data_IF_426228353318
#
_entry.id   IF_426228353318
#
_cell.length_a   1.000
_cell.length_b   1.000
_cell.length_c   1.000
_cell.angle_alpha   90.00
_cell.angle_beta   90.00
_cell.angle_gamma   90.00
#
_symmetry.space_group_name_H-M   'P 1'
#
loop_
_entity.id
_entity.type
_entity.pdbx_description
1 polymer ?
#
# COMPACT_ATOMS: atom_id res chain seq x y z
N UNK A 1 14.24 37.61 -19.40
CA UNK A 1 12.85 37.91 -19.37
C UNK A 1 11.98 37.08 -18.01
N UNK A 2 12.92 37.04 -16.76
CA UNK A 2 12.20 36.31 -15.74
C UNK A 2 10.88 36.86 -15.06
N UNK A 3 10.16 35.43 -15.04
CA UNK A 3 8.59 35.69 -14.30
C UNK A 3 8.94 35.80 -12.98
N UNK A 4 8.82 37.21 -12.02
CA UNK A 4 8.59 37.19 -10.87
C UNK A 4 7.40 36.76 -10.16
N UNK A 5 6.91 35.42 -9.56
CA UNK A 5 5.35 35.48 -8.92
C UNK A 5 5.70 35.51 -7.28
N UNK A 6 5.84 37.13 -7.34
CA UNK A 6 5.48 37.78 -5.89
C UNK A 6 4.25 37.28 -5.54
N UNK A 7 3.81 36.61 -4.66
CA UNK A 7 2.71 36.47 -3.45
C UNK A 7 1.04 36.73 -3.78
N UNK A 8 0.69 35.38 -3.81
CA UNK A 8 -0.97 35.47 -3.43
C UNK A 8 -1.03 34.26 -2.26
N UNK A 9 -1.87 35.25 -1.00
CA UNK A 9 -1.92 34.67 0.30
C UNK A 9 -3.16 33.57 0.16
N UNK A 10 -3.57 33.45 -0.95
CA UNK A 10 -4.70 32.63 -1.22
C UNK A 10 -4.40 31.24 -1.72
N UNK A 11 -2.89 30.67 -1.73
CA UNK A 11 -2.77 29.22 -2.34
C UNK A 11 -2.32 28.24 -0.71
N UNK A 12 -2.58 28.84 0.10
CA UNK A 12 -1.94 27.97 1.54
C UNK A 12 -2.20 27.03 1.07
N UNK A 13 -3.72 26.75 1.87
CA UNK A 13 -4.46 25.37 1.77
C UNK A 13 -3.86 24.26 0.47
N UNK A 14 -4.31 25.12 -0.09
CA UNK A 14 -4.30 23.99 -1.81
C UNK A 14 -2.90 23.38 -1.70
N UNK A 15 -1.45 24.24 -1.84
CA UNK A 15 -0.19 24.22 -1.58
C UNK A 15 -0.11 23.07 -0.67
N UNK A 16 -0.44 23.01 0.10
CA UNK A 16 -0.41 22.31 1.59
C UNK A 16 -0.69 20.79 1.23
N UNK A 17 -1.92 20.72 1.07
CA UNK A 17 -3.08 20.07 0.45
C UNK A 17 -1.79 18.68 -0.37
N UNK A 18 -1.74 19.47 -1.49
CA UNK A 18 -1.16 19.38 -2.43
C UNK A 18 0.22 18.43 -2.34
N UNK A 19 1.25 19.43 -0.83
CA UNK A 19 2.43 19.06 -0.81
C UNK A 19 2.01 17.05 0.33
N UNK A 20 0.89 17.52 1.12
CA UNK A 20 0.34 16.28 1.64
C UNK A 20 0.17 15.01 0.70
N UNK A 21 -0.19 15.15 -0.10
CA UNK A 21 -0.98 13.85 -1.15
C UNK A 21 0.44 13.53 -1.94
N UNK A 22 1.59 14.43 -2.44
CA UNK A 22 2.81 13.99 -2.67
C UNK A 22 3.54 13.69 -1.15
N UNK A 23 3.28 13.83 0.09
CA UNK A 23 4.22 13.15 0.84
C UNK A 23 4.72 11.99 1.11
N UNK A 24 6.09 11.70 1.70
CA UNK A 24 6.11 10.47 1.92
C UNK A 24 5.36 9.58 3.05
N UNK A 25 4.59 10.30 3.93
CA UNK A 25 3.70 9.38 5.17
C UNK A 25 2.40 9.17 4.60
N UNK A 26 1.68 10.03 3.57
CA UNK A 26 0.41 10.11 2.89
C UNK A 26 0.79 8.92 1.93
N UNK A 27 1.98 8.17 1.31
CA UNK A 27 2.51 7.16 0.53
C UNK A 27 1.93 6.00 1.49
N UNK A 28 2.84 6.07 2.27
CA UNK A 28 3.16 4.87 3.16
C UNK A 28 1.27 4.70 3.90
N UNK A 29 0.64 5.58 3.72
CA UNK A 29 -0.78 5.30 4.09
C UNK A 29 -1.88 4.81 3.23
N UNK A 30 -1.07 5.28 2.01
CA UNK A 30 -1.55 4.31 0.45
C UNK A 30 -1.42 3.02 0.31
N UNK A 31 -0.30 2.95 0.69
CA UNK A 31 0.20 1.75 0.53
C UNK A 31 -0.21 0.49 1.35
N UNK A 32 -0.72 1.09 3.26
CA UNK A 32 -1.30 0.14 3.91
C UNK A 32 -2.63 -0.36 3.22
N UNK A 33 -3.42 0.79 2.34
CA UNK A 33 -4.54 0.89 1.75
C UNK A 33 -4.76 -0.54 0.57
N UNK A 34 -3.76 -0.77 -0.14
CA UNK A 34 -3.49 -1.25 -1.00
C UNK A 34 -2.91 -2.55 -0.73
N UNK A 35 -2.22 -2.44 0.50
CA UNK A 35 -2.32 -4.23 1.46
C UNK A 35 -3.66 -4.94 1.98
N UNK A 36 -4.02 -3.99 2.91
CA UNK A 36 -5.61 -4.14 2.87
C UNK A 36 -6.44 -4.60 1.30
N UNK A 37 -6.39 -4.33 0.71
CA UNK A 37 -7.15 -5.39 -0.58
C UNK A 37 -6.83 -5.85 -1.31
N UNK A 38 -5.02 -6.13 -0.87
CA UNK A 38 -4.63 -7.01 -1.54
C UNK A 38 -4.30 -8.44 -0.89
N UNK A 39 -5.26 -8.65 -0.04
CA UNK A 39 -5.52 -9.95 0.67
C UNK A 39 -6.44 -10.93 0.31
N UNK A 40 -7.15 -10.32 -0.56
CA UNK A 40 -8.61 -11.55 -1.21
C UNK A 40 -8.61 -12.73 -0.89
N UNK A 41 -7.25 -13.45 -1.65
CA UNK A 41 -6.98 -15.04 -1.24
C UNK A 41 -6.99 -15.28 0.00
N UNK A 42 -6.80 -15.13 1.14
CA UNK A 42 -7.36 -15.08 1.98
C UNK A 42 -8.91 -15.97 2.29
N UNK A 43 -10.31 -15.34 1.73
CA UNK A 43 -10.87 -15.20 1.51
C UNK A 43 -11.78 -16.69 0.71
N UNK A 44 -10.59 -17.50 0.58
CA UNK A 44 -10.79 -18.69 -0.74
C UNK A 44 -11.57 -19.49 0.24
N UNK A 45 -11.26 -19.82 1.11
CA UNK A 45 -12.04 -20.57 2.09
C UNK A 45 -13.64 -20.48 2.00
N UNK A 46 -13.81 -19.32 1.82
CA UNK A 46 -15.20 -18.63 2.41
C UNK A 46 -15.80 -18.78 0.44
N UNK A 47 -15.49 -18.38 -0.80
CA UNK A 47 -16.04 -18.15 -1.73
C UNK A 47 -16.04 -19.32 -2.75
N UNK A 48 -14.82 -20.16 -1.99
CA UNK A 48 -15.01 -21.56 -2.65
C UNK A 48 -16.08 -22.13 -2.88
N UNK A 49 -16.13 -22.59 -1.10
CA UNK A 49 -17.39 -23.00 -1.17
C UNK A 49 -18.97 -22.82 -1.57
N UNK A 50 -19.02 -21.56 -2.02
CA UNK A 50 -20.15 -20.94 -2.99
C UNK A 50 -20.10 -21.41 -4.46
N UNK A 51 -18.69 -21.23 -4.86
CA UNK A 51 -18.27 -21.99 -6.32
C UNK A 51 -18.34 -23.29 -6.18
N UNK A 52 -18.22 -24.41 -5.15
CA UNK A 52 -18.90 -25.62 -5.24
C UNK A 52 -20.29 -25.41 -5.63
N UNK A 53 -21.22 -25.02 -4.67
CA UNK A 53 -22.48 -25.28 -4.52
C UNK A 53 -23.41 -25.05 -5.37
N UNK A 54 -22.55 -24.05 -5.96
CA UNK A 54 -23.34 -23.33 -7.50
C UNK A 54 -23.31 -24.04 -8.25
N UNK A 55 -21.98 -24.19 -8.85
CA UNK A 55 -21.58 -25.02 -10.03
C UNK A 55 -21.46 -26.70 -10.08
N UNK A 56 -21.76 -27.53 -8.72
CA UNK A 56 -21.67 -28.53 -8.61
C UNK A 56 -20.77 -29.04 -8.68
N UNK A 57 -19.20 -28.80 -8.05
CA UNK A 57 -17.98 -28.93 -8.47
C UNK A 57 -17.77 -30.02 -6.87
N UNK A 58 -16.57 -30.76 -7.49
CA UNK A 58 -16.58 -31.84 -6.14
C UNK A 58 -15.17 -31.03 -5.40
N UNK A 59 -15.03 -31.90 -4.15
CA UNK A 59 -14.12 -31.32 -3.66
C UNK A 59 -12.46 -31.29 -4.64
N UNK A 60 -11.83 -32.55 -4.92
CA UNK A 60 -10.89 -32.20 -5.72
C UNK A 60 -11.06 -31.46 -6.48
N UNK A 61 -12.13 -30.47 -7.54
CA UNK A 61 -11.84 -29.61 -8.68
C UNK A 61 -11.33 -28.46 -7.46
N UNK A 62 -12.12 -28.25 -6.22
CA UNK A 62 -11.41 -27.51 -5.11
C UNK A 62 -10.64 -27.28 -4.84
N UNK A 63 -9.68 -28.71 -4.39
CA UNK A 63 -8.38 -28.39 -4.35
C UNK A 63 -7.45 -28.08 -5.27
N UNK A 64 -7.59 -28.50 -6.44
CA UNK A 64 -6.92 -28.23 -7.92
C UNK A 64 -7.05 -26.47 -7.75
N UNK A 65 -8.36 -25.73 -7.70
CA UNK A 65 -8.68 -24.47 -8.07
C UNK A 65 -7.70 -23.52 -6.62
N UNK A 66 -7.87 -23.78 -5.40
CA UNK A 66 -6.69 -23.89 -4.71
C UNK A 66 -5.36 -23.93 -4.86
N UNK A 67 -4.75 -24.90 -5.50
CA UNK A 67 -3.90 -25.30 -6.03
C UNK A 67 -3.16 -24.13 -7.17
N UNK A 68 -4.27 -23.88 -7.60
CA UNK A 68 -4.08 -23.03 -8.67
C UNK A 68 -4.22 -21.78 -8.39
N UNK A 69 -4.82 -20.97 -7.11
CA UNK A 69 -4.50 -20.12 -6.68
C UNK A 69 -3.03 -19.75 -6.07
N UNK A 70 -2.95 -20.72 -5.19
CA UNK A 70 -1.10 -20.92 -4.24
C UNK A 70 -0.42 -20.57 -5.66
N UNK A 71 -0.55 -21.30 -6.69
CA UNK A 71 0.48 -21.00 -7.89
C UNK A 71 0.31 -19.56 -8.16
N UNK A 72 -0.70 -18.99 -8.69
CA UNK A 72 -0.55 -17.63 -8.81
C UNK A 72 -0.53 -16.77 -8.14
N UNK A 73 -0.86 -16.98 -7.07
CA UNK A 73 0.02 -16.03 -5.33
C UNK A 73 1.36 -16.17 -5.26
N UNK A 74 2.19 -17.07 -5.95
CA UNK A 74 3.79 -17.43 -5.20
C UNK A 74 4.23 -17.09 -6.82
N UNK A 75 3.75 -17.04 -8.06
CA UNK A 75 4.30 -16.58 -9.01
C UNK A 75 4.81 -15.24 -9.19
N UNK A 76 5.12 -14.71 -8.52
CA UNK A 76 5.47 -12.84 -8.24
C UNK A 76 6.94 -12.74 -9.65
N UNK A 77 7.34 -13.75 -10.07
CA UNK A 77 8.48 -13.26 -11.16
C UNK A 77 7.93 -12.34 -12.38
N UNK A 78 6.47 -12.38 -12.57
CA UNK A 78 6.40 -11.92 -13.70
C UNK A 78 5.77 -10.11 -12.87
N UNK A 79 5.80 -9.70 -12.09
CA UNK A 79 5.52 -8.43 -11.15
C UNK A 79 6.63 -7.78 -11.06
N UNK A 80 7.80 -8.96 -10.65
CA UNK A 80 9.17 -8.47 -10.61
C UNK A 80 9.51 -7.85 -11.40
N UNK A 81 9.36 -8.40 -12.85
CA UNK A 81 10.66 -8.28 -14.22
C UNK A 81 9.50 -7.13 -14.72
N UNK A 82 8.52 -7.23 -14.59
CA UNK A 82 7.58 -5.84 -14.68
C UNK A 82 8.19 -4.48 -14.21
N UNK A 83 8.32 -4.81 -12.66
CA UNK A 83 8.83 -3.94 -12.04
C UNK A 83 10.18 -3.21 -12.34
N UNK A 84 11.09 -3.86 -12.89
CA UNK A 84 11.97 -3.54 -13.48
C UNK A 84 12.13 -2.67 -14.58
N UNK A 85 11.05 -2.74 -15.79
CA UNK A 85 11.25 -1.88 -16.99
C UNK A 85 10.00 -1.04 -17.16
N UNK A 86 9.27 -1.13 -15.66
CA UNK A 86 7.94 -0.11 -15.95
C UNK A 86 7.80 0.85 -14.83
N UNK A 87 7.13 1.70 -14.33
CA UNK A 87 6.76 2.36 -13.07
C UNK A 87 5.77 2.03 -12.24
N UNK A 88 6.51 2.55 -10.86
CA UNK A 88 5.25 1.50 -9.92
C UNK A 88 3.33 1.83 -10.40
N UNK A 89 3.15 2.95 -10.87
CA UNK A 89 1.94 3.61 -11.14
C UNK A 89 1.12 2.22 -12.33
N UNK A 90 2.11 1.65 -13.27
CA UNK A 90 1.98 1.15 -14.27
C UNK A 90 1.73 -0.39 -13.77
N UNK A 91 2.56 -0.90 -13.00
CA UNK A 91 2.34 -2.36 -12.22
C UNK A 91 1.33 -2.18 -11.63
N UNK A 92 1.11 -1.14 -10.38
CA UNK A 92 0.02 -1.50 -10.03
C UNK A 92 -1.42 -1.24 -10.65
N UNK A 93 -1.33 -0.48 -11.98
CA UNK A 93 -2.63 -0.53 -12.40
C UNK A 93 -3.02 -1.47 -13.31
N UNK A 94 -1.72 -2.69 -13.83
CA UNK A 94 -2.37 -3.91 -14.30
C UNK A 94 -2.40 -4.74 -13.52
N UNK A 95 -2.23 -4.58 -12.21
CA UNK A 95 -2.29 -5.86 -10.98
C UNK A 95 -4.28 -5.82 -10.85
N UNK A 96 -4.18 -4.09 -10.68
CA UNK A 96 -5.98 -3.25 -10.21
C UNK A 96 -6.66 -3.90 -11.60
N UNK A 97 -6.28 -4.29 -12.67
CA UNK A 97 -7.21 -4.87 -14.07
C UNK A 97 -7.03 -6.38 -13.49
N UNK A 98 -6.28 -7.06 -13.59
CA UNK A 98 -6.08 -8.49 -13.44
C UNK A 98 -6.92 -9.06 -12.11
N UNK A 99 -6.48 -8.00 -11.33
CA UNK A 99 -7.73 -8.10 -9.83
C UNK A 99 -9.28 -8.43 -10.30
N UNK A 100 -9.83 -7.47 -10.46
CA UNK A 100 -11.27 -6.75 -11.42
C UNK A 100 -11.63 -7.72 -12.15
N UNK A 101 -10.50 -8.54 -12.99
CA UNK A 101 -10.86 -9.36 -14.62
C UNK A 101 -10.99 -10.68 -14.13
N UNK A 102 -10.20 -11.16 -12.82
CA UNK A 102 -9.92 -12.55 -12.24
C UNK A 102 -11.41 -12.87 -11.21
N UNK A 103 -11.90 -11.66 -10.50
CA UNK A 103 -12.58 -12.06 -9.47
C UNK A 103 -13.53 -11.52 -10.10
N UNK A 104 -13.66 -10.72 -11.06
CA UNK A 104 -15.48 -10.25 -11.90
C UNK A 104 -15.53 -11.88 -12.58
N UNK A 105 -15.04 -12.06 -13.16
CA UNK A 105 -14.81 -13.62 -14.54
C UNK A 105 -15.28 -13.93 -13.16
N UNK A 106 -14.87 -14.87 -12.51
CA UNK A 106 -15.65 -15.87 -11.14
C UNK A 106 -17.16 -15.45 -10.92
N UNK A 107 -17.09 -13.87 -10.39
CA UNK A 107 -18.55 -13.65 -9.73
C UNK A 107 -19.09 -13.94 -11.13
N UNK A 108 -19.11 -13.38 -12.35
CA UNK A 108 -20.10 -14.18 -13.57
C UNK A 108 -20.53 -15.05 -13.83
N UNK A 109 -19.56 -16.22 -13.49
CA UNK A 109 -19.63 -17.44 -13.35
C UNK A 109 -20.71 -18.05 -12.28
N UNK A 110 -20.33 -17.69 -11.24
CA UNK A 110 -21.13 -18.13 -9.81
C UNK A 110 -22.60 -17.56 -10.08
N UNK A 111 -22.96 -16.30 -10.99
CA UNK A 111 -24.00 -15.73 -11.22
C UNK A 111 -24.93 -16.44 -11.99
N UNK A 112 -24.61 -18.00 -12.95
CA UNK A 112 -24.90 -18.47 -14.40
C UNK A 112 -24.84 -17.25 -15.09
N UNK A 113 -24.53 -16.02 -15.20
CA UNK A 113 -24.73 -15.37 -16.64
C UNK A 113 -23.77 -15.75 -17.47
N UNK A 114 -22.55 -16.40 -17.19
CA UNK A 114 -22.07 -17.37 -18.41
C UNK A 114 -22.59 -18.92 -18.52
N UNK A 115 -22.09 -19.10 -19.59
CA UNK A 115 -22.41 -20.79 -19.51
C UNK A 115 -21.43 -21.75 -18.54
N UNK A 116 -21.48 -22.29 -17.96
CA UNK A 116 -20.83 -23.28 -17.07
C UNK A 116 -19.19 -23.49 -17.29
N UNK A 117 -18.50 -22.41 -16.98
CA UNK A 117 -16.86 -22.26 -17.49
C UNK A 117 -16.04 -23.93 -17.03
N UNK A 118 -15.54 -24.62 -18.02
CA UNK A 118 -14.65 -25.87 -17.72
C UNK A 118 -13.85 -25.54 -16.40
N UNK A 119 -13.53 -26.68 -15.91
CA UNK A 119 -12.56 -26.53 -14.76
C UNK A 119 -11.31 -25.12 -15.07
N UNK A 120 -10.62 -25.90 -16.33
CA UNK A 120 -9.29 -25.02 -16.37
C UNK A 120 -9.70 -23.53 -17.05
N UNK A 121 -10.57 -23.06 -16.80
CA UNK A 121 -11.06 -21.22 -16.76
C UNK A 121 -11.56 -21.13 -15.83
N UNK A 122 -12.19 -21.58 -14.71
CA UNK A 122 -11.90 -21.43 -13.36
C UNK A 122 -10.45 -21.53 -12.69
N UNK A 123 -9.48 -22.25 -13.04
CA UNK A 123 -8.50 -22.11 -12.54
C UNK A 123 -7.83 -20.89 -12.77
N UNK A 124 -7.98 -20.81 -14.29
CA UNK A 124 -7.25 -19.45 -14.86
C UNK A 124 -7.58 -18.62 -14.12
N UNK A 125 -9.02 -17.91 -14.13
CA UNK A 125 -9.52 -16.95 -13.40
C UNK A 125 -9.17 -16.69 -12.28
N UNK A 126 -8.86 -17.51 -11.75
CA UNK A 126 -8.29 -17.70 -9.93
C UNK A 126 -6.77 -17.72 -9.76
N UNK A 127 -6.01 -18.24 -10.57
CA UNK A 127 -4.63 -17.40 -11.02
C UNK A 127 -4.63 -16.32 -11.03
N UNK A 128 -4.96 -15.69 -11.88
CA UNK A 128 -4.74 -14.38 -12.44
C UNK A 128 -5.24 -13.39 -11.23
N UNK A 129 -6.36 -13.65 -10.54
CA UNK A 129 -7.22 -12.96 -9.30
C UNK A 129 -6.19 -13.02 -8.14
N UNK A 130 -5.30 -14.17 -8.04
CA UNK A 130 -4.56 -14.82 -6.99
C UNK A 130 -2.83 -13.60 -7.51
N UNK A 131 -2.76 -13.68 -9.04
CA UNK A 131 -1.34 -13.21 -9.28
C UNK A 131 -1.47 -11.58 -9.26
N UNK A 132 -2.83 -10.72 -9.21
CA UNK A 132 -2.96 -9.42 -8.91
C UNK A 132 -2.52 -8.75 -7.67
N UNK A 133 -2.12 -9.95 -6.88
CA UNK A 133 -1.48 -9.36 -5.31
C UNK A 133 0.23 -8.87 -5.22
N UNK A 134 0.50 -9.93 -6.08
CA UNK A 134 1.93 -9.89 -6.40
C UNK A 134 2.32 -8.55 -7.29
N UNK A 135 1.23 -8.35 -7.75
CA UNK A 135 1.55 -6.85 -8.60
C UNK A 135 1.12 -5.54 -7.65
N UNK A 136 0.28 -5.75 -6.46
CA UNK A 136 0.21 -5.28 -5.39
C UNK A 136 1.46 -4.94 -4.47
N UNK A 137 1.65 -5.92 -4.15
CA UNK A 137 3.04 -6.41 -3.27
C UNK A 137 4.19 -5.51 -4.03
N UNK A 138 4.91 -5.87 -5.08
CA UNK A 138 5.59 -5.20 -6.14
C UNK A 138 5.65 -3.79 -6.38
N UNK A 139 4.37 -3.18 -6.78
CA UNK A 139 4.48 -1.90 -7.34
C UNK A 139 4.39 -1.20 -5.66
N UNK A 140 3.72 -1.27 -4.59
CA UNK A 140 3.40 -0.60 -3.36
C UNK A 140 4.64 -1.01 -2.16
N UNK A 141 5.04 -2.30 -1.86
CA UNK A 141 6.12 -2.69 -0.61
C UNK A 141 7.18 -2.71 -1.27
N UNK A 142 7.74 -2.70 -2.61
CA UNK A 142 8.92 -2.09 -3.12
C UNK A 142 9.26 -0.49 -3.22
N UNK A 143 8.05 -0.15 -3.61
CA UNK A 143 8.61 1.07 -3.72
C UNK A 143 8.25 1.75 -2.25
N UNK A 144 7.96 1.34 -1.16
CA UNK A 144 7.68 1.70 0.29
C UNK A 144 9.33 1.53 0.77
N UNK A 145 10.30 0.24 0.27
CA UNK A 145 11.43 -0.47 0.99
C UNK A 145 12.34 1.00 0.17
N UNK A 146 11.85 1.52 -0.87
CA UNK A 146 12.98 2.00 -1.43
C UNK A 146 12.68 3.42 -0.52
N UNK A 147 11.77 3.83 -0.49
CA UNK A 147 11.45 5.63 0.30
C UNK A 147 11.86 5.35 2.12
N UNK A 148 12.00 4.28 2.65
CA UNK A 148 12.02 4.13 4.04
C UNK A 148 13.50 3.09 4.28
N UNK A 149 14.50 3.07 3.85
CA UNK A 149 15.77 2.68 4.08
C UNK A 149 16.36 2.30 5.69
N UNK A 150 15.75 3.14 6.21
CA UNK A 150 16.75 2.74 7.32
C UNK A 150 15.53 1.98 8.51
N UNK A 151 14.74 2.00 7.89
CA UNK A 151 12.89 0.83 9.00
C UNK A 151 12.73 -0.05 7.87
N UNK A 152 12.87 -0.93 7.24
CA UNK A 152 12.37 -1.35 6.08
C UNK A 152 11.97 -2.70 7.17
N UNK A 153 12.63 -3.28 8.38
CA UNK A 153 12.33 -4.42 8.48
C UNK A 153 10.94 -4.22 9.54
N UNK A 154 10.45 -2.92 9.82
CA UNK A 154 9.20 -2.22 10.73
C UNK A 154 8.19 -2.55 9.42
N UNK A 155 8.69 -1.33 8.61
CA UNK A 155 7.40 -1.37 7.48
C UNK A 155 6.79 -2.44 6.83
N UNK A 156 7.97 -3.44 6.30
CA UNK A 156 7.28 -4.71 6.01
C UNK A 156 6.79 -5.29 6.64
N UNK A 157 7.14 -5.00 7.82
CA UNK A 157 6.07 -5.96 8.90
C UNK A 157 5.00 -4.92 9.05
N UNK A 158 4.63 -4.35 9.29
CA UNK A 158 3.60 -3.46 9.26
C UNK A 158 2.78 -4.25 7.90
N UNK A 159 3.58 -3.42 6.49
CA UNK A 159 1.99 -3.92 5.52
C UNK A 159 1.55 -5.37 5.16
N UNK A 160 2.97 -6.25 5.46
CA UNK A 160 2.59 -7.50 5.48
C UNK A 160 1.26 -7.86 6.52
N UNK A 161 1.37 -7.61 7.58
CA UNK A 161 0.45 -7.36 8.63
C UNK A 161 -1.10 -6.96 8.35
N UNK A 162 -0.82 -5.81 7.64
CA UNK A 162 -2.44 -5.66 7.15
C UNK A 162 -2.63 -6.82 5.56
N UNK A 163 -1.46 -6.85 5.27
CA UNK A 163 -1.97 -7.79 3.74
C UNK A 163 -2.89 -9.35 5.25
N UNK A 164 -2.14 -9.76 6.39
CA UNK A 164 -2.87 -11.02 6.58
C UNK A 164 -4.02 -10.51 7.90
N UNK A 165 -4.53 -9.54 8.05
CA UNK A 165 -5.37 -8.80 8.68
C UNK A 165 -6.84 -8.69 7.73
N UNK A 166 -6.57 -8.55 6.43
CA UNK A 166 -7.24 -8.53 4.84
C UNK A 166 -8.11 -9.22 5.54
N UNK A 167 -8.34 -10.53 5.20
CA UNK A 167 -8.97 -11.52 5.52
C UNK A 167 -10.38 -11.59 6.19
N UNK A 168 -10.00 -11.42 7.40
CA UNK A 168 -10.57 -10.45 8.52
C UNK A 168 -11.70 -9.79 8.23
N UNK A 169 -10.91 -8.48 7.93
CA UNK A 169 -11.68 -7.10 7.67
C UNK A 169 -12.63 -7.37 6.58
N UNK A 170 -12.43 -7.93 5.70
CA UNK A 170 -12.99 -8.17 4.40
C UNK A 170 -14.25 -9.32 4.63
N UNK A 171 -14.05 -9.95 5.59
CA UNK A 171 -15.24 -10.97 6.16
C UNK A 171 -16.18 -10.26 6.92
N UNK A 172 -15.77 -9.16 7.67
CA UNK A 172 -16.46 -7.72 8.77
C UNK A 172 -17.44 -6.99 7.42
N UNK A 173 -16.36 -6.44 6.29
CA UNK A 173 -16.93 -5.64 5.29
C UNK A 173 -18.29 -6.14 4.71
N UNK A 174 -18.20 -7.81 4.74
CA UNK A 174 -19.39 -8.78 4.07
C UNK A 174 -20.21 -9.41 4.49
N UNK A 175 -19.98 -9.17 5.82
CA UNK A 175 -21.46 -9.40 6.95
C UNK A 175 -21.67 -8.05 7.06
N UNK A 176 -21.36 -7.09 7.58
CA UNK A 176 -22.16 -5.86 7.36
C UNK A 176 -22.38 -5.21 6.03
N UNK A 177 -22.10 -5.42 5.41
CA UNK A 177 -23.22 -4.14 3.90
C UNK A 177 -23.84 -5.72 3.14
N UNK A 178 -23.42 -6.90 3.13
CA UNK A 178 -24.45 -8.25 2.04
C UNK A 178 -25.30 -8.89 3.28
N UNK A 179 -24.53 -8.83 3.99
CA UNK A 179 -25.42 -9.58 5.26
C UNK A 179 -25.24 -11.25 4.93
N UNK A 180 -25.90 -12.32 4.48
CA UNK A 180 -25.14 -13.33 3.85
C UNK A 180 -25.70 -13.86 2.32
N UNK A 181 -25.69 -13.17 1.65
CA UNK A 181 -25.15 -12.99 0.04
C UNK A 181 -24.15 -13.40 -0.13
N UNK A 182 -23.02 -14.76 -0.05
CA UNK A 182 -21.99 -14.69 -0.32
C UNK A 182 -21.58 -14.14 -1.58
N UNK A 183 -22.61 -14.41 -2.92
CA UNK A 183 -22.06 -14.28 -4.04
C UNK A 183 -21.68 -13.05 -4.42
N UNK A 184 -22.03 -11.77 -3.42
CA UNK A 184 -22.02 -10.14 -3.85
C UNK A 184 -20.14 -10.12 -2.49
N UNK A 185 -19.76 -11.09 -1.99
CA UNK A 185 -18.93 -10.89 -1.81
C UNK A 185 -17.86 -11.18 -2.85
N UNK A 186 -17.91 -12.02 -3.32
CA UNK A 186 -16.94 -12.28 -5.07
C UNK A 186 -16.69 -11.03 -6.05
N UNK A 187 -17.93 -10.47 -5.77
CA UNK A 187 -17.50 -9.13 -6.45
C UNK A 187 -17.23 -7.77 -5.80
N UNK A 188 -17.67 -7.98 -4.18
CA UNK A 188 -16.81 -6.96 -3.56
C UNK A 188 -15.51 -7.42 -3.64
N UNK A 189 -14.85 -8.22 -3.18
CA UNK A 189 -12.94 -8.39 -3.64
C UNK A 189 -12.47 -8.27 -5.18
N UNK A 190 -13.33 -8.42 -6.03
CA UNK A 190 -13.70 -8.16 -7.19
C UNK A 190 -12.82 -6.46 -7.70
N UNK A 191 -13.96 -5.70 -7.26
CA UNK A 191 -14.12 -3.92 -7.46
C UNK A 191 -13.45 -3.31 -6.79
N UNK A 192 -13.38 -3.79 -5.05
CA UNK A 192 -13.01 -2.77 -3.95
C UNK A 192 -11.44 -2.44 -3.96
N UNK A 193 -10.69 -3.65 -4.14
CA UNK A 193 -8.71 -3.66 -3.91
C UNK A 193 -8.63 -3.34 -4.94
N UNK A 194 -9.25 -3.04 -6.67
CA UNK A 194 -9.18 -2.53 -7.84
C UNK A 194 -9.12 -1.16 -7.81
N UNK A 195 -10.31 -0.52 -6.80
CA UNK A 195 -10.63 0.77 -6.92
C UNK A 195 -9.45 1.43 -6.32
N UNK A 196 -8.92 0.58 -4.66
CA UNK A 196 -8.36 1.08 -3.92
C UNK A 196 -7.09 1.57 -4.63
N UNK A 197 -6.13 0.34 -5.42
CA UNK A 197 -5.06 0.58 -6.02
C UNK A 197 -5.40 1.42 -6.93
N UNK A 198 -6.56 1.79 -8.29
CA UNK A 198 -6.86 2.85 -8.87
C UNK A 198 -6.99 4.06 -8.59
N UNK A 199 -7.42 4.63 -7.09
CA UNK A 199 -7.08 5.90 -6.27
C UNK A 199 -5.81 6.50 -5.86
N UNK A 200 -5.10 5.17 -5.68
CA UNK A 200 -3.58 5.59 -4.74
C UNK A 200 -2.60 5.37 -6.00
N UNK A 201 -2.93 5.54 -7.37
CA UNK A 201 -2.06 4.30 -8.27
C UNK A 201 -0.85 5.90 -8.59
N UNK A 202 -1.38 7.10 -8.73
CA UNK A 202 -0.84 7.89 -8.74
C UNK A 202 0.10 8.49 -7.78
N UNK A 203 -0.45 8.07 -6.22
CA UNK A 203 0.42 8.32 -4.92
C UNK A 203 1.27 7.66 -5.20
N UNK A 204 1.49 6.56 -5.24
CA UNK A 204 3.17 5.56 -4.87
C UNK A 204 3.67 5.69 -5.93
N UNK A 205 4.82 6.95 -5.38
CA UNK A 205 6.13 6.66 -6.21
C UNK A 205 7.59 6.92 -5.36
N UNK A 206 8.75 6.75 -6.52
CA UNK A 206 10.10 6.52 -5.62
C UNK A 206 10.44 8.06 -5.42
N UNK A 207 10.39 8.46 -3.46
CA UNK A 207 10.69 9.79 -3.52
C UNK A 207 12.78 9.75 -2.97
N UNK A 208 13.12 10.68 -3.08
CA UNK A 208 14.03 11.09 -2.74
C UNK A 208 14.11 10.98 -1.21
N UNK A 209 15.24 9.80 -0.90
CA UNK A 209 15.55 9.73 0.42
C UNK A 209 15.86 10.72 1.52
N UNK A 210 14.83 11.29 2.19
CA UNK A 210 15.20 11.95 3.49
C UNK A 210 15.49 11.64 4.37
N UNK A 211 16.68 11.78 5.21
CA UNK A 211 16.59 11.37 6.82
C UNK A 211 15.68 11.94 7.17
N UNK A 212 14.77 11.70 8.24
CA UNK A 212 13.79 12.20 9.18
C UNK A 212 13.92 11.74 10.40
N UNK A 213 14.34 12.83 11.34
CA UNK A 213 14.86 12.34 12.86
C UNK A 213 14.00 11.68 13.54
N UNK A 214 12.62 11.84 13.21
CA UNK A 214 11.61 11.19 14.57
C UNK A 214 11.25 9.81 13.36
N UNK A 215 11.46 9.38 12.55
CA UNK A 215 11.02 8.35 11.35
C UNK A 215 10.49 7.19 12.47
N UNK A 216 11.13 6.89 13.54
CA UNK A 216 11.19 5.35 13.79
C UNK A 216 10.06 5.21 15.03
N UNK A 217 10.00 6.45 15.42
CA UNK A 217 8.79 7.07 16.40
C UNK A 217 7.34 6.75 15.89
N UNK A 218 7.58 7.05 14.45
CA UNK A 218 6.22 6.82 13.69
C UNK A 218 6.03 5.68 13.42
N UNK A 219 6.71 4.65 13.23
CA UNK A 219 6.78 3.40 12.57
C UNK A 219 5.94 2.43 14.26
N UNK A 220 6.72 3.36 15.08
CA UNK A 220 6.04 2.26 16.66
C UNK A 220 4.75 3.05 16.60
N UNK A 221 4.28 3.96 16.09
CA UNK A 221 2.63 4.33 16.22
C UNK A 221 1.83 3.58 15.61
N UNK A 222 2.25 3.62 14.12
CA UNK A 222 2.14 2.46 12.90
C UNK A 222 1.61 1.07 13.80
N UNK A 223 3.01 0.61 14.17
CA UNK A 223 3.25 -0.76 14.56
C UNK A 223 1.86 -1.26 15.98
N UNK A 224 1.70 -0.23 16.85
CA UNK A 224 0.54 0.00 17.87
C UNK A 224 -0.68 0.13 17.05
N UNK A 225 -0.62 0.54 16.30
CA UNK A 225 -1.92 0.67 15.33
C UNK A 225 -2.22 -0.43 14.94
N UNK A 226 -1.41 -1.33 14.26
CA UNK A 226 -1.60 -2.09 13.97
C UNK A 226 -2.05 -3.72 14.73
N UNK A 227 -1.01 -3.36 16.24
CA UNK A 227 -1.25 -4.20 17.07
C UNK A 227 -2.96 -4.25 17.70
N UNK A 228 -3.17 -3.27 18.21
CA UNK A 228 -4.64 -2.90 18.47
C UNK A 228 -5.75 -3.45 17.56
N UNK A 229 -5.62 -3.15 16.13
CA UNK A 229 -6.44 -3.61 15.29
C UNK A 229 -6.18 -5.24 15.18
N UNK A 230 -5.15 -5.83 14.82
CA UNK A 230 -5.09 -7.44 15.47
C UNK A 230 -6.01 -7.98 16.50
N UNK A 231 -5.52 -7.50 17.90
CA UNK A 231 -6.25 -7.84 18.92
C UNK A 231 -7.66 -7.65 18.80
N UNK A 232 -8.09 -6.81 18.29
CA UNK A 232 -9.71 -6.11 17.84
C UNK A 232 -10.13 -7.30 16.98
N UNK A 233 -9.55 -7.31 15.87
CA UNK A 233 -9.93 -8.31 15.08
C UNK A 233 -10.20 -9.85 15.52
N UNK A 234 -9.06 -10.13 16.53
CA UNK A 234 -9.66 -11.73 17.05
C UNK A 234 -10.97 -11.43 17.73
N UNK A 235 -10.98 -10.62 18.77
CA UNK A 235 -11.72 -10.36 19.97
C UNK A 235 -12.99 -10.50 18.62
N UNK A 236 -13.26 -10.04 17.81
CA UNK A 236 -14.42 -10.16 16.94
C UNK A 236 -14.78 -11.35 16.43
N UNK A 237 -13.57 -11.96 15.66
CA UNK A 237 -13.57 -12.88 15.14
C UNK A 237 -13.95 -14.24 15.95
N UNK A 238 -13.81 -14.40 17.71
CA UNK A 238 -13.88 -14.95 18.33
C UNK A 238 -15.15 -14.72 18.95
N UNK A 239 -15.71 -13.59 19.15
CA UNK A 239 -17.51 -13.64 19.45
C UNK A 239 -18.02 -13.32 18.65
N UNK A 240 -17.74 -13.68 17.52
CA UNK A 240 -18.52 -14.01 16.05
C UNK A 240 -19.37 -15.53 16.20
N UNK A 241 -17.83 -16.22 16.74
CA UNK A 241 -18.65 -17.57 16.73
C UNK A 241 -19.23 -18.44 18.12
N UNK A 242 -19.32 -17.44 19.09
CA UNK A 242 -19.82 -18.20 20.33
C UNK A 242 -21.08 -17.24 20.33
N UNK A 243 -21.74 -16.08 20.15
CA UNK A 243 -22.39 -15.06 20.42
C UNK A 243 -23.44 -15.04 18.58
N UNK A 244 -24.38 -14.57 18.57
CA UNK A 244 -25.32 -14.39 17.21
C UNK A 244 -25.00 -13.25 17.66
N UNK A 245 -24.47 -12.51 16.49
CA UNK A 245 -24.48 -11.49 15.90
C UNK A 245 -25.63 -10.39 15.26
N UNK A 246 -26.30 -9.45 15.93
CA UNK A 246 -27.38 -9.21 15.21
C UNK A 246 -26.61 -8.05 13.97
N UNK A 247 -27.61 -7.52 12.88
CA UNK A 247 -26.34 -6.77 11.75
C UNK A 247 -26.28 -5.80 12.04
N UNK A 248 -26.95 -4.69 13.56
CA UNK A 248 -26.20 -3.55 13.63
C UNK A 248 -25.03 -3.80 14.83
N UNK A 249 -24.57 -4.65 15.35
CA UNK A 249 -23.33 -5.28 15.99
C UNK A 249 -22.14 -5.55 14.61
N UNK A 250 -22.66 -5.99 13.77
CA UNK A 250 -21.67 -6.13 12.53
C UNK A 250 -21.34 -4.81 11.97
N UNK A 251 -21.95 -3.79 11.84
CA UNK A 251 -22.02 -2.18 11.13
C UNK A 251 -21.75 -1.52 12.24
N UNK A 252 -21.63 -1.94 13.59
CA UNK A 252 -21.21 -0.85 14.90
C UNK A 252 -19.08 -1.59 14.95
N UNK A 253 -19.06 -3.10 14.52
CA UNK A 253 -18.03 -4.04 14.43
C UNK A 253 -16.89 -3.00 13.45
N UNK A 254 -17.70 -2.83 12.42
CA UNK A 254 -17.01 -2.47 10.97
C UNK A 254 -16.64 -1.06 10.77
N UNK A 255 -18.02 -0.66 11.39
CA UNK A 255 -17.25 1.26 11.64
C UNK A 255 -16.07 1.54 12.32
N UNK A 256 -16.01 0.94 13.89
CA UNK A 256 -15.02 0.38 14.57
C UNK A 256 -13.39 0.05 13.93
N UNK A 257 -13.44 -1.02 12.90
CA UNK A 257 -12.42 -1.24 12.58
C UNK A 257 -11.81 -0.37 11.17
N UNK A 258 -12.68 0.23 10.26
CA UNK A 258 -12.58 1.33 9.60
C UNK A 258 -12.05 2.67 9.94
N UNK A 259 -12.35 3.05 11.08
CA UNK A 259 -11.65 4.20 11.92
C UNK A 259 -10.25 3.52 12.40
N UNK A 260 -10.08 2.85 12.73
CA UNK A 260 -8.53 2.06 12.91
C UNK A 260 -7.85 1.88 11.79
N UNK A 261 -8.05 1.53 10.53
CA UNK A 261 -7.68 1.40 9.22
C UNK A 261 -7.42 2.90 8.50
N UNK A 262 -8.33 3.57 9.10
CA UNK A 262 -7.82 5.25 8.42
C UNK A 262 -7.25 5.83 9.47
N UNK A 263 -6.66 4.91 11.01
CA UNK A 263 -6.09 6.39 11.88
C UNK A 263 -4.59 6.45 11.17
N UNK A 264 -3.94 5.58 10.93
CA UNK A 264 -2.49 5.96 10.10
C UNK A 264 -2.90 7.21 9.09
N UNK A 265 -3.72 7.88 8.33
CA UNK A 265 -4.23 8.81 7.84
C UNK A 265 -3.75 10.09 8.71
N UNK A 266 -4.38 10.18 9.86
CA UNK A 266 -4.39 10.95 10.83
C UNK A 266 -2.78 11.04 11.45
N UNK A 267 -1.94 10.53 11.38
CA UNK A 267 -0.55 10.45 11.65
C UNK A 267 0.22 10.74 10.31
N UNK A 268 -0.12 10.44 9.28
CA UNK A 268 0.50 11.18 8.02
C UNK A 268 0.02 12.71 8.08
N UNK A 269 -0.75 13.21 7.93
CA UNK A 269 -0.85 14.60 7.85
C UNK A 269 -0.41 15.22 9.06
N UNK A 270 -0.16 14.62 10.38
CA UNK A 270 0.13 15.29 10.98
C UNK A 270 1.78 15.10 10.86
N UNK A 271 2.77 14.61 10.26
CA UNK A 271 4.36 14.33 10.29
C UNK A 271 4.33 15.56 8.86
N UNK A 272 3.08 15.46 8.57
CA UNK A 272 3.85 16.00 6.74
C UNK A 272 3.43 17.56 7.20
N UNK A 273 2.52 18.13 8.01
CA UNK A 273 2.38 19.49 8.65
C UNK A 273 3.33 19.93 9.48
N UNK A 274 3.82 18.91 10.26
CA UNK A 274 5.15 19.23 10.62
C UNK A 274 6.50 19.40 10.09
N UNK A 275 6.81 18.46 9.07
CA UNK A 275 7.80 18.46 8.07
C UNK A 275 7.53 20.07 6.97
N UNK A 276 6.10 21.00 6.78
CA UNK A 276 5.97 21.68 6.23
C UNK A 276 5.74 23.07 7.16
N UNK A 277 5.80 23.10 8.29
CA UNK A 277 6.52 23.96 9.20
C UNK A 277 7.24 24.31 9.23
N UNK A 278 8.63 23.01 9.86
CA UNK A 278 9.96 23.28 9.50
C UNK A 278 10.50 23.88 8.00
N UNK A 279 9.98 23.60 6.96
CA UNK A 279 10.62 23.88 5.96
C UNK A 279 9.91 25.34 5.65
N UNK A 280 8.96 25.86 6.07
CA UNK A 280 8.17 27.16 6.28
C UNK A 280 9.37 28.06 7.12
N UNK A 281 9.60 27.44 8.32
CA UNK A 281 10.47 28.23 9.07
C UNK A 281 12.02 28.16 8.70
N UNK A 282 12.70 27.67 7.78
CA UNK A 282 13.94 27.29 6.93
C UNK A 282 13.85 28.81 5.58
N UNK A 283 13.33 29.91 6.21
CA UNK A 283 13.77 31.27 4.58
C UNK A 283 15.13 31.71 4.58
N UNK A 284 15.64 30.88 3.42
CA UNK A 284 17.01 32.22 3.44
C UNK A 284 18.21 31.59 3.86
N UNK A 285 19.08 30.51 2.98
CA UNK A 285 20.31 30.06 3.47
C UNK A 285 21.31 29.86 2.04
N UNK A 286 20.41 30.10 0.86
CA UNK A 286 21.02 29.86 -0.45
C UNK A 286 21.55 30.76 -1.36
N UNK A 287 21.32 32.02 -1.04
CA UNK A 287 21.93 33.41 -2.00
C UNK A 287 22.82 33.86 -0.60
N UNK A 288 24.36 33.17 0.06
CA UNK A 288 25.76 33.64 -0.04
C UNK A 288 25.85 33.94 -1.20
N UNK A 289 26.43 35.14 -1.99
CA UNK A 289 27.36 35.25 -3.13
C UNK A 289 28.48 34.58 -2.85
N UNK A 290 29.27 33.78 -3.87
CA UNK A 290 31.04 33.73 -3.30
C UNK A 290 32.21 34.39 -2.82
N UNK A 291 32.14 34.45 -1.71
CA UNK A 291 32.99 35.15 -0.77
C UNK A 291 34.09 35.48 -2.06
N UNK A 292 35.14 36.28 -1.87
CA UNK A 292 35.96 36.62 -2.67
C UNK A 292 36.73 36.05 -2.27
N UNK A 293 37.97 35.34 -3.15
CA UNK A 293 38.72 34.44 -2.66
C UNK A 293 40.24 35.34 -2.04
N UNK A 294 40.18 35.58 -0.69
CA UNK A 294 40.96 35.99 -0.22
C UNK A 294 42.61 35.48 -0.57
N UNK A 295 43.37 36.40 -1.25
CA UNK A 295 44.72 36.47 -2.18
C UNK A 295 45.16 35.53 -0.84
N UNK A 296 45.96 34.84 -1.05
CA UNK A 296 47.20 34.06 -0.53
C UNK A 296 48.46 34.93 -0.60
N UNK A 297 48.32 36.07 -0.27
CA UNK A 297 49.99 36.85 -0.35
C UNK A 297 51.22 35.91 -0.07
N UNK A 298 52.12 35.88 -1.04
CA UNK A 298 53.04 34.49 -0.54
C UNK A 298 53.99 35.13 0.46
N UNK A 299 54.37 35.43 1.78
CA UNK A 299 55.59 35.51 2.22
C UNK A 299 56.63 34.45 2.17
N UNK A 300 57.41 34.41 1.78
CA UNK A 300 59.38 34.70 2.07
C UNK A 300 59.54 32.90 2.23
N UNK A 301 59.91 32.87 0.98
CA UNK A 301 61.16 32.00 1.16
C UNK A 301 62.46 32.17 0.47
N UNK A 302 63.20 32.93 1.08
CA UNK A 302 64.59 33.28 0.29
C UNK A 302 65.59 32.52 0.77
N UNK A 303 66.38 31.86 0.91
CA UNK A 303 67.66 31.93 -0.31
C UNK A 303 68.19 31.53 1.41
N UNK A 304 69.27 30.78 1.71
CA UNK A 304 70.54 30.73 2.66
C UNK A 304 70.99 29.31 1.70
N UNK A 305 71.96 30.07 0.74
CA UNK A 305 72.82 28.84 0.25
C UNK A 305 74.12 28.90 0.06
N UNK A 306 74.94 28.25 1.31
CA UNK A 306 76.21 27.90 1.30
C UNK A 306 76.90 26.34 1.84
N UNK A 307 76.72 26.03 1.15
CA UNK A 307 78.06 25.27 0.19
C UNK A 307 79.63 24.92 1.51
N UNK A 308 79.01 23.60 1.77
CA UNK A 308 80.70 22.58 1.58
C UNK A 308 80.67 21.75 1.11
N UNK A 309 81.89 21.11 0.37
CA UNK A 309 82.33 20.17 -0.20
C UNK A 309 82.36 18.70 1.25
N UNK A 310 82.68 17.87 0.28
CA UNK A 310 83.47 16.59 -0.04
C UNK A 310 82.65 15.49 -0.11
#
# INVERSE_FOLDING_TARGET
>A
MATNIGGSGGGGCCGYLFQVIFGRWFMMFASILIMVGAGATYLFGVYSKEIKATLGYDQSTLNLLGTCKDLGANVGVLSGLLAEVAPPWFVLLVGSVMNFAGYFMIWLAVMKKISKPKVWQMCLYICIGANSQNFANTGSLVTCDKNFPESRGMMLGIMKGFVGLSGAIFTLLYLSIYGNDVKSTILLIGWLPALISLIFVYTIRPLKVTTHPNELKVFYQYLYITIALALLMMALTIAQKEVHFSHYAYVGSTIAVCVLIFLPLVIAFREEYTSWKHTRQLPVVLDQPPSPKSKSNPQIQREDSHEEDE
#
